data_IF_252144104172
#
_entry.id   IF_252144104172
#
_cell.length_a   1.000
_cell.length_b   1.000
_cell.length_c   1.000
_cell.angle_alpha   90.00
_cell.angle_beta   90.00
_cell.angle_gamma   90.00
#
_symmetry.space_group_name_H-M   'P 1'
#
loop_
_entity.id
_entity.type
_entity.pdbx_description
1 polymer ?
#
# COMPACT_ATOMS: atom_id res chain seq x y z
N UNK A 1 -18.47 -20.31 -6.50
CA UNK A 1 -17.57 -19.95 -7.87
C UNK A 1 -17.30 -18.35 -7.87
N UNK A 2 -18.32 -17.57 -7.84
CA UNK A 2 -18.06 -15.94 -7.58
C UNK A 2 -17.08 -15.55 -6.63
N UNK A 3 -17.52 -15.92 -5.48
CA UNK A 3 -16.60 -15.62 -4.69
C UNK A 3 -15.37 -16.17 -4.59
N UNK A 4 -14.74 -17.32 -5.43
CA UNK A 4 -13.59 -17.38 -5.70
C UNK A 4 -12.66 -16.56 -6.53
N UNK A 5 -13.64 -16.24 -7.73
CA UNK A 5 -13.44 -14.98 -8.65
C UNK A 5 -12.86 -13.85 -7.84
N UNK A 6 -13.84 -13.46 -7.71
CA UNK A 6 -13.82 -11.89 -6.69
C UNK A 6 -12.36 -11.94 -5.81
N UNK A 7 -11.99 -13.12 -4.85
CA UNK A 7 -10.77 -13.32 -3.96
C UNK A 7 -9.43 -13.17 -5.24
N UNK A 8 -9.80 -14.34 -6.05
CA UNK A 8 -8.32 -14.12 -7.35
C UNK A 8 -7.87 -12.39 -7.85
N UNK A 9 -9.15 -12.11 -8.34
CA UNK A 9 -8.90 -10.78 -8.59
C UNK A 9 -8.23 -9.78 -7.39
N UNK A 10 -8.79 -9.86 -6.52
CA UNK A 10 -8.27 -9.06 -5.29
C UNK A 10 -6.90 -9.55 -5.12
N UNK A 11 -6.22 -10.64 -5.04
CA UNK A 11 -4.46 -10.99 -4.94
C UNK A 11 -4.02 -10.20 -6.26
N UNK A 12 -4.35 -10.27 -7.76
CA UNK A 12 -3.91 -10.11 -8.78
C UNK A 12 -3.75 -8.39 -8.79
N UNK A 13 -4.89 -7.55 -8.09
CA UNK A 13 -4.80 -6.37 -7.80
C UNK A 13 -3.84 -5.75 -6.96
N UNK A 14 -3.80 -6.71 -5.49
CA UNK A 14 -2.50 -6.31 -4.50
C UNK A 14 -1.45 -6.63 -5.07
N UNK A 15 -1.08 -7.80 -5.88
CA UNK A 15 0.29 -7.89 -6.25
C UNK A 15 0.57 -6.80 -7.37
N UNK A 16 -0.38 -6.44 -7.79
CA UNK A 16 0.05 -5.11 -9.13
C UNK A 16 0.72 -3.85 -8.33
N UNK A 17 -0.03 -3.71 -7.26
CA UNK A 17 0.02 -2.50 -6.50
C UNK A 17 1.40 -2.90 -5.80
N UNK A 18 1.60 -3.91 -5.23
CA UNK A 18 2.77 -4.33 -4.61
C UNK A 18 4.15 -4.07 -5.34
N UNK A 19 3.72 -4.20 -7.00
CA UNK A 19 4.57 -5.01 -7.70
C UNK A 19 5.30 -2.81 -8.35
N UNK A 20 3.93 -2.17 -8.32
CA UNK A 20 4.25 -0.95 -8.38
C UNK A 20 5.17 -0.39 -7.33
N UNK A 21 4.57 0.02 -6.09
CA UNK A 21 5.28 0.04 -4.99
C UNK A 21 6.55 -0.04 -5.03
N UNK A 22 7.28 -1.31 -5.24
CA UNK A 22 8.68 -1.57 -5.70
C UNK A 22 9.19 -0.59 -6.80
N UNK A 23 8.49 -0.72 -8.11
CA UNK A 23 9.10 0.36 -9.49
C UNK A 23 9.43 1.60 -8.70
N UNK A 24 8.23 1.99 -8.10
CA UNK A 24 7.97 3.46 -7.57
C UNK A 24 8.84 3.90 -6.62
N UNK A 25 9.39 3.07 -5.30
CA UNK A 25 9.64 3.45 -4.25
C UNK A 25 11.36 2.96 -4.39
N UNK A 26 11.53 1.85 -5.21
CA UNK A 26 13.10 1.49 -5.57
C UNK A 26 14.11 2.00 -6.14
N UNK A 27 13.53 3.20 -6.99
CA UNK A 27 14.32 3.89 -7.56
C UNK A 27 15.08 5.19 -6.83
N UNK A 28 13.51 5.53 -6.06
CA UNK A 28 14.20 6.52 -4.92
C UNK A 28 14.84 5.92 -3.68
N UNK A 29 14.63 4.74 -3.13
CA UNK A 29 15.88 3.64 -2.00
C UNK A 29 17.10 4.14 -2.97
N UNK A 30 17.38 3.56 -4.07
CA UNK A 30 18.64 3.77 -4.90
C UNK A 30 19.84 4.99 -5.27
N UNK A 31 18.61 5.82 -5.49
CA UNK A 31 18.91 7.51 -5.19
C UNK A 31 19.32 8.03 -3.87
N UNK A 32 18.68 7.48 -2.59
CA UNK A 32 19.24 8.01 -1.86
C UNK A 32 17.67 8.78 -1.24
N UNK A 33 16.90 9.24 -1.53
CA UNK A 33 15.46 10.17 -1.71
C UNK A 33 14.57 9.22 -0.92
N UNK A 34 14.27 8.08 -0.28
CA UNK A 34 13.90 7.57 0.02
C UNK A 34 14.84 6.16 1.21
N UNK A 35 14.70 6.96 2.76
CA UNK A 35 15.57 6.60 3.46
C UNK A 35 15.41 4.80 3.95
N UNK A 36 14.27 4.18 3.21
CA UNK A 36 13.62 2.65 3.35
C UNK A 36 13.67 2.28 2.17
N UNK A 37 14.47 0.75 2.26
CA UNK A 37 13.98 -0.22 0.88
C UNK A 37 12.18 -0.68 0.77
N UNK A 38 11.92 -0.80 -0.32
CA UNK A 38 10.70 -0.91 -0.59
C UNK A 38 10.39 -2.55 -0.11
N UNK A 39 9.34 -3.12 0.27
CA UNK A 39 9.28 -4.28 0.41
C UNK A 39 7.96 -4.84 -0.26
N UNK A 40 8.59 -5.97 -1.25
CA UNK A 40 7.83 -6.70 -1.87
C UNK A 40 5.97 -7.03 -1.46
N UNK A 41 5.85 -7.45 -0.15
CA UNK A 41 4.92 -7.26 0.56
C UNK A 41 3.86 -6.19 1.48
N UNK A 42 4.54 -4.98 0.19
CA UNK A 42 3.87 -3.64 0.78
C UNK A 42 2.85 -3.13 -0.11
N UNK A 43 1.41 -2.68 0.05
CA UNK A 43 0.82 -1.34 -0.98
C UNK A 43 1.49 -0.19 -1.15
N UNK A 44 1.34 0.20 -2.05
CA UNK A 44 1.52 1.90 -2.26
C UNK A 44 0.81 2.58 -0.98
N UNK A 45 -0.47 2.03 -0.41
CA UNK A 45 -0.99 2.84 0.48
C UNK A 45 -0.87 2.29 1.90
N UNK A 46 0.12 1.23 1.94
CA UNK A 46 0.76 0.98 3.24
C UNK A 46 2.01 1.91 3.40
N UNK A 47 2.67 1.86 2.26
CA UNK A 47 3.68 2.60 2.51
C UNK A 47 3.73 4.27 2.83
N UNK A 48 2.77 4.56 2.39
CA UNK A 48 2.10 5.94 2.60
C UNK A 48 1.61 6.12 4.24
N UNK A 49 0.60 5.26 4.17
CA UNK A 49 0.16 5.09 5.64
C UNK A 49 1.72 4.90 6.76
N UNK A 50 2.86 4.41 6.74
CA UNK A 50 4.03 4.18 7.48
C UNK A 50 4.68 6.12 7.21
N UNK A 51 4.48 6.48 6.30
CA UNK A 51 5.12 8.15 6.14
C UNK A 51 4.24 8.48 6.99
N UNK A 52 2.89 8.65 7.05
CA UNK A 52 2.23 9.51 8.05
C UNK A 52 2.58 9.17 9.34
N UNK A 53 2.45 7.78 9.77
CA UNK A 53 3.25 7.61 10.87
C UNK A 53 4.11 8.00 11.50
N UNK A 54 5.23 8.31 10.57
CA UNK A 54 6.72 8.62 10.54
C UNK A 54 6.47 10.36 10.89
N UNK A 55 4.87 11.09 10.65
CA UNK A 55 5.47 12.33 9.99
C UNK A 55 6.42 12.74 9.17
N UNK A 56 5.97 12.34 8.00
CA UNK A 56 6.56 12.49 6.77
C UNK A 56 5.76 13.81 6.06
N UNK A 57 6.60 14.79 5.57
CA UNK A 57 5.44 15.93 4.82
C UNK A 57 5.36 15.48 3.99
N UNK A 58 5.54 14.43 2.99
CA UNK A 58 4.96 14.13 1.74
C UNK A 58 3.88 13.28 1.52
N UNK A 59 3.69 12.53 3.19
CA UNK A 59 2.77 11.61 3.00
C UNK A 59 1.61 12.29 3.21
N UNK A 60 1.29 13.38 3.64
CA UNK A 60 0.16 14.34 4.37
C UNK A 60 -0.80 13.78 2.45
N UNK A 61 0.11 15.12 1.62
CA UNK A 61 -0.76 14.83 0.65
C UNK A 61 -1.09 13.94 -0.47
N UNK A 62 -0.28 12.89 -0.77
CA UNK A 62 -0.15 11.75 -1.18
C UNK A 62 -1.71 10.70 -0.27
N UNK A 63 -1.43 10.62 0.78
CA UNK A 63 -2.60 10.25 1.80
C UNK A 63 -4.04 10.78 1.21
N UNK A 64 -4.07 12.43 1.76
CA UNK A 64 -5.26 12.79 0.91
C UNK A 64 -5.84 11.89 -0.55
N UNK A 65 -4.73 11.87 -1.41
CA UNK A 65 -5.35 11.66 -2.88
C UNK A 65 -6.09 10.23 -3.21
N UNK A 66 -5.23 9.46 -2.10
CA UNK A 66 -5.55 8.12 -2.26
C UNK A 66 -6.00 7.00 -1.28
N UNK A 67 -6.72 8.05 0.01
CA UNK A 67 -7.68 8.27 0.83
C UNK A 67 -9.04 8.81 0.12
N UNK A 68 -9.11 9.56 -0.80
CA UNK A 68 -10.54 10.08 -1.01
C UNK A 68 -10.56 9.26 -2.54
N UNK A 69 -9.68 8.78 -3.40
CA UNK A 69 -10.32 7.62 -4.58
C UNK A 69 -10.60 6.41 -3.55
N UNK A 70 -10.35 5.69 -2.34
CA UNK A 70 -10.66 4.58 -1.74
C UNK A 70 -11.96 4.65 -1.62
N UNK A 71 -12.33 5.96 -0.92
CA UNK A 71 -13.59 6.52 -0.21
C UNK A 71 -14.77 6.95 -1.09
N UNK A 72 -14.05 7.10 -2.60
CA UNK A 72 -15.19 7.03 -3.58
C UNK A 72 -15.67 5.89 -4.17
N UNK A 73 -14.26 5.12 -4.38
CA UNK A 73 -14.62 3.73 -4.39
C UNK A 73 -15.69 2.73 -3.12
N UNK A 74 -15.95 3.48 -1.92
CA UNK A 74 -17.16 3.15 -0.89
C UNK A 74 -16.08 2.07 0.36
N UNK A 75 -14.87 2.09 -0.01
CA UNK A 75 -14.03 2.37 1.27
C UNK A 75 -14.55 3.33 2.43
N UNK A 76 -14.01 2.96 4.12
CA UNK A 76 -14.34 3.91 4.71
C UNK A 76 -13.04 5.26 4.88
N UNK A 77 -13.40 6.26 5.77
CA UNK A 77 -12.35 7.02 5.37
C UNK A 77 -11.09 6.80 5.95
N UNK A 78 -9.84 7.43 5.91
CA UNK A 78 -8.39 6.98 6.25
C UNK A 78 -7.97 5.91 5.81
N UNK A 79 -8.04 5.14 5.20
CA UNK A 79 -7.96 4.11 4.26
C UNK A 79 -6.24 3.78 4.33
N UNK A 80 -5.50 4.37 4.51
CA UNK A 80 -3.63 4.82 4.34
C UNK A 80 -3.45 4.44 5.71
N UNK A 81 -3.92 5.09 6.70
CA UNK A 81 -3.23 4.99 7.86
C UNK A 81 -4.34 3.28 8.61
N UNK A 82 -4.99 2.74 8.40
CA UNK A 82 -6.18 1.78 8.49
C UNK A 82 -5.05 0.31 8.52
N UNK A 83 -4.89 0.30 6.76
CA UNK A 83 -4.46 -0.82 6.34
C UNK A 83 -3.24 -0.57 6.01
N UNK A 84 -2.14 -0.68 7.25
CA UNK A 84 -0.61 -0.24 7.07
C UNK A 84 -0.08 -2.12 7.22
N UNK A 85 -0.13 -2.41 6.74
CA UNK A 85 0.92 -3.75 6.36
C UNK A 85 1.71 -3.89 6.90
N UNK A 86 2.22 -4.64 7.95
CA UNK A 86 3.67 -4.59 9.12
C UNK A 86 4.04 -5.70 7.58
N UNK A 87 5.00 -4.78 6.87
CA UNK A 87 5.92 -5.35 5.88
C UNK A 87 7.12 -6.00 6.92
N UNK A 88 6.73 -7.01 6.83
CA UNK A 88 7.78 -8.39 6.89
C UNK A 88 7.43 -9.72 7.48
N UNK A 89 7.22 -11.01 7.40
CA UNK A 89 7.08 -12.45 7.47
C UNK A 89 5.70 -13.39 6.89
N UNK A 90 5.03 -13.82 6.41
CA UNK A 90 5.34 -15.35 6.32
C UNK A 90 3.84 -15.49 6.80
N UNK A 91 2.88 -15.10 7.14
CA UNK A 91 1.42 -15.67 6.77
C UNK A 91 0.62 -15.36 5.19
N UNK A 92 0.66 -16.13 4.49
CA UNK A 92 -0.78 -15.95 3.52
C UNK A 92 -2.31 -15.74 3.86
N UNK A 93 -3.45 -15.09 3.56
CA UNK A 93 -4.67 -15.14 4.15
C UNK A 93 -4.92 -16.83 4.27
N UNK A 94 -5.49 -16.30 5.23
CA UNK A 94 -6.48 -17.71 5.68
C UNK A 94 -7.82 -17.43 5.03
N UNK A 95 -8.29 -18.38 4.77
CA UNK A 95 -9.94 -18.14 3.42
C UNK A 95 -11.04 -17.55 4.90
#
# INVERSE_FOLDING_TARGET
>A
MMKRLAAWIMQILVSIDQLAQVLIVGPFFFLGLADTCPSADETISSYVGRGLQRGAPWATPVAWAIDGLFELLGAAPGHCLRNVETACIGRAPTA
#
